data_IF_437063742453
#
_entry.id   IF_437063742453
#
_cell.length_a   1.000
_cell.length_b   1.000
_cell.length_c   1.000
_cell.angle_alpha   90.00
_cell.angle_beta   90.00
_cell.angle_gamma   90.00
#
_symmetry.space_group_name_H-M   'P 1'
#
loop_
_entity.id
_entity.type
_entity.pdbx_description
1 polymer ?
#
# COMPACT_ATOMS: atom_id res chain seq x y z
N UNK A 1 -35.20 -5.91 27.89
CA UNK A 1 -35.39 -6.36 26.28
C UNK A 1 -35.42 -4.96 25.28
N UNK A 2 -36.89 -4.14 25.70
CA UNK A 2 -36.36 -2.74 24.87
C UNK A 2 -35.20 -2.06 24.90
N UNK A 3 -34.18 -1.99 26.05
CA UNK A 3 -32.84 -1.45 26.48
C UNK A 3 -31.42 -1.80 25.16
N UNK A 4 -31.55 -3.26 25.39
CA UNK A 4 -31.07 -4.15 24.72
C UNK A 4 -30.95 -3.80 23.34
N UNK A 5 -32.13 -4.31 22.29
CA UNK A 5 -32.10 -3.96 21.51
C UNK A 5 -32.13 -2.07 20.81
N UNK A 6 -31.83 -1.25 21.12
CA UNK A 6 -31.46 0.01 21.63
C UNK A 6 -30.21 0.23 20.85
N UNK A 7 -29.04 -0.30 21.93
CA UNK A 7 -28.06 -0.64 22.17
C UNK A 7 -27.44 -0.99 21.07
N UNK A 8 -28.19 -2.74 20.86
CA UNK A 8 -27.78 -2.82 19.73
C UNK A 8 -27.94 -2.20 18.30
N UNK A 9 -29.09 -1.82 17.83
CA UNK A 9 -29.14 -1.06 17.23
C UNK A 9 -28.36 0.46 16.57
N UNK A 10 -27.65 1.04 17.65
CA UNK A 10 -26.77 1.86 17.51
C UNK A 10 -25.85 1.74 17.39
N UNK A 11 -25.44 0.82 18.21
CA UNK A 11 -23.84 -0.13 18.04
C UNK A 11 -23.67 -0.72 16.32
N UNK A 12 -24.48 -0.92 16.03
CA UNK A 12 -24.73 -1.69 14.74
C UNK A 12 -24.80 -0.68 13.48
N UNK A 13 -25.24 0.88 14.01
CA UNK A 13 -25.23 1.60 12.74
C UNK A 13 -23.72 2.17 13.17
N UNK A 14 -22.87 2.52 14.24
CA UNK A 14 -21.96 2.93 14.26
C UNK A 14 -20.53 2.05 14.13
N UNK A 15 -20.60 0.61 13.85
CA UNK A 15 -19.79 -0.17 13.59
C UNK A 15 -20.11 -0.36 11.49
N UNK A 16 -21.33 0.18 11.25
CA UNK A 16 -21.91 -0.20 9.76
C UNK A 16 -21.31 1.15 8.90
N UNK A 17 -20.55 1.99 10.00
CA UNK A 17 -20.35 3.53 9.11
C UNK A 17 -18.72 2.99 8.71
N UNK A 18 -18.06 2.24 9.57
CA UNK A 18 -16.66 1.81 9.47
C UNK A 18 -16.24 0.91 8.31
N UNK A 19 -15.83 1.15 7.47
CA UNK A 19 -15.46 0.25 6.02
C UNK A 19 -14.51 -0.69 6.38
N UNK A 20 -14.72 -1.93 6.36
CA UNK A 20 -14.33 -3.35 6.90
C UNK A 20 -15.13 -3.82 7.59
N UNK A 21 -15.66 -3.48 8.76
CA UNK A 21 -16.80 -3.78 9.94
C UNK A 21 -18.24 -3.90 9.01
N UNK A 22 -18.67 -3.43 8.32
CA UNK A 22 -19.86 -3.49 8.13
C UNK A 22 -20.61 -5.19 8.10
N UNK A 23 -20.19 -5.96 8.06
CA UNK A 23 -20.97 -7.49 7.92
C UNK A 23 -21.16 -7.50 9.23
N UNK A 24 -20.24 -6.81 10.42
CA UNK A 24 -20.55 -7.47 11.59
C UNK A 24 -21.64 -6.43 12.13
N UNK A 25 -21.90 -5.37 11.59
CA UNK A 25 -22.90 -4.33 11.74
C UNK A 25 -24.14 -4.84 11.19
N UNK A 26 -24.29 -5.40 10.65
CA UNK A 26 -25.15 -6.48 9.64
C UNK A 26 -25.78 -7.42 10.48
N UNK A 27 -25.25 -8.20 10.74
CA UNK A 27 -25.26 -9.34 11.69
C UNK A 27 -26.15 -8.87 12.85
N UNK A 28 -25.02 -8.17 13.69
CA UNK A 28 -26.16 -7.21 14.77
C UNK A 28 -26.93 -6.83 14.91
N UNK A 29 -27.38 -6.27 13.29
CA UNK A 29 -28.72 -5.31 13.28
C UNK A 29 -29.90 -6.60 12.83
N UNK A 30 -29.85 -7.45 12.54
CA UNK A 30 -30.15 -8.65 12.63
C UNK A 30 -30.84 -9.20 13.45
N UNK A 31 -30.04 -9.27 14.56
CA UNK A 31 -30.21 -9.85 15.94
C UNK A 31 -31.31 -8.76 16.38
N UNK A 32 -30.77 -7.61 16.07
CA UNK A 32 -31.94 -6.58 16.71
C UNK A 32 -32.71 -5.84 16.32
N UNK A 33 -33.67 -6.83 15.06
CA UNK A 33 -34.43 -6.46 14.30
C UNK A 33 -35.49 -7.75 14.27
N UNK A 34 -35.16 -8.85 15.00
CA UNK A 34 -35.47 -10.28 15.81
C UNK A 34 -36.15 -10.00 16.64
N UNK A 35 -35.18 -9.36 17.82
CA UNK A 35 -35.60 -8.81 19.19
C UNK A 35 -36.50 -7.29 19.52
N UNK A 36 -36.35 -7.03 18.13
CA UNK A 36 -37.51 -5.77 18.02
C UNK A 36 -38.91 -6.22 17.75
N UNK A 37 -38.48 -7.19 16.34
CA UNK A 37 -40.36 -7.66 15.61
C UNK A 37 -41.24 -8.18 17.08
N UNK A 38 -40.35 -9.48 18.03
CA UNK A 38 -40.67 -9.94 18.84
C UNK A 38 -41.74 -8.64 20.27
N UNK A 39 -40.30 -7.71 20.81
CA UNK A 39 -41.15 -6.68 21.31
C UNK A 39 -42.35 -6.38 20.82
N UNK A 40 -42.37 -5.61 19.41
CA UNK A 40 -43.62 -4.65 19.14
C UNK A 40 -44.76 -6.05 18.92
N UNK A 41 -44.73 -7.53 18.45
CA UNK A 41 -45.86 -8.11 18.82
C UNK A 41 -46.49 -8.33 20.02
N UNK A 42 -45.31 -8.12 21.23
CA UNK A 42 -45.39 -8.02 22.51
C UNK A 42 -46.50 -7.42 22.85
N UNK A 43 -45.83 -5.44 22.63
CA UNK A 43 -46.46 -4.65 22.65
C UNK A 43 -47.76 -4.09 21.64
N UNK A 44 -48.18 -5.06 21.09
CA UNK A 44 -49.83 -5.24 20.52
C UNK A 44 -50.84 -5.67 21.51
N UNK A 45 -50.14 -6.59 22.81
CA UNK A 45 -50.50 -6.92 23.55
C UNK A 45 -51.19 -5.89 25.01
N UNK A 46 -51.05 -4.72 25.22
CA UNK A 46 -51.37 -4.18 26.17
C UNK A 46 -50.38 -3.79 26.95
N UNK A 47 -48.44 -3.91 26.71
CA UNK A 47 -47.72 -3.08 27.14
C UNK A 47 -46.83 -1.43 27.35
N UNK A 48 -47.10 -1.42 28.78
CA UNK A 48 -46.33 0.22 28.17
C UNK A 48 -45.15 0.25 27.50
N UNK A 49 -44.52 1.12 26.82
CA UNK A 49 -43.46 1.52 25.98
C UNK A 49 -43.67 0.78 24.34
N UNK A 50 -44.79 0.53 23.75
CA UNK A 50 -44.80 0.33 22.63
C UNK A 50 -44.09 1.54 21.46
N UNK A 51 -44.08 2.60 21.40
CA UNK A 51 -43.51 3.49 21.22
C UNK A 51 -41.96 3.54 20.88
N UNK A 52 -41.29 2.89 21.62
CA UNK A 52 -39.69 2.65 21.88
C UNK A 52 -39.37 1.07 20.91
N UNK A 53 -40.29 0.10 20.77
CA UNK A 53 -40.17 -0.58 20.00
C UNK A 53 -39.90 -0.35 19.14
N UNK A 54 -41.38 0.54 17.98
CA UNK A 54 -41.37 0.70 17.05
C UNK A 54 -39.88 1.40 16.45
N UNK A 55 -39.35 2.55 17.24
CA UNK A 55 -38.11 3.55 16.91
C UNK A 55 -36.99 2.25 16.85
N UNK A 56 -36.26 1.23 17.81
CA UNK A 56 -35.80 0.28 17.30
C UNK A 56 -36.19 -0.31 16.23
N UNK A 57 -36.99 -0.80 16.10
CA UNK A 57 -37.34 -1.42 14.72
C UNK A 57 -37.10 -0.83 13.24
N UNK A 58 -37.51 0.42 13.09
CA UNK A 58 -37.07 1.62 12.43
C UNK A 58 -35.45 1.94 12.37
N UNK A 59 -34.91 1.43 13.05
CA UNK A 59 -33.18 2.38 13.06
C UNK A 59 -32.51 0.65 12.66
N UNK A 60 -33.02 -0.82 12.99
CA UNK A 60 -32.81 -1.70 12.62
C UNK A 60 -33.07 -2.10 11.05
N UNK A 61 -33.97 -1.96 10.74
CA UNK A 61 -34.05 -1.40 9.30
C UNK A 61 -33.28 -0.73 8.56
N UNK A 62 -33.12 0.54 8.98
CA UNK A 62 -32.14 1.69 8.35
C UNK A 62 -30.45 1.28 8.55
N UNK A 63 -29.96 0.42 9.49
CA UNK A 63 -28.71 -0.15 9.92
C UNK A 63 -28.53 -1.63 8.59
N UNK A 64 -29.87 -2.30 8.17
CA UNK A 64 -29.32 -3.33 7.38
C UNK A 64 -29.41 -2.55 5.73
N UNK A 65 -30.34 -1.16 5.71
CA UNK A 65 -30.04 -0.13 4.88
C UNK A 65 -28.79 0.39 4.50
N UNK A 66 -28.06 0.48 5.08
CA UNK A 66 -26.69 0.87 5.66
C UNK A 66 -25.57 0.23 5.37
N UNK A 67 -25.63 -1.20 5.73
CA UNK A 67 -25.03 -1.94 5.18
C UNK A 67 -24.95 -2.65 4.19
N UNK A 68 -26.29 -2.69 3.10
CA UNK A 68 -26.03 -2.74 1.88
C UNK A 68 -25.69 -1.41 1.06
N UNK A 69 -25.77 -0.72 1.43
CA UNK A 69 -24.84 0.57 0.87
C UNK A 69 -23.91 0.46 1.09
N UNK A 70 -23.68 0.27 2.04
CA UNK A 70 -21.68 0.16 2.58
C UNK A 70 -20.84 -1.20 1.44
N UNK A 71 -21.89 -1.84 1.61
CA UNK A 71 -21.28 -3.14 0.16
C UNK A 71 -21.46 -2.17 -1.52
N UNK A 72 -22.44 -1.64 -1.90
CA UNK A 72 -22.24 -0.83 -2.88
C UNK A 72 -21.27 0.01 -3.33
N UNK A 73 -20.95 0.64 -1.90
CA UNK A 73 -19.93 1.97 -1.64
C UNK A 73 -18.45 1.13 -2.04
N UNK A 74 -18.42 0.24 -1.40
CA UNK A 74 -16.96 -1.06 -1.58
C UNK A 74 -16.96 -1.82 -2.79
N UNK A 75 -17.79 -1.97 -3.40
CA UNK A 75 -18.32 -2.40 -4.74
C UNK A 75 -17.56 -1.56 -5.98
N UNK A 76 -18.10 -0.18 -5.81
CA UNK A 76 -17.86 0.85 -6.26
C UNK A 76 -16.33 1.30 -6.25
N UNK A 77 -15.62 1.38 -5.02
CA UNK A 77 -14.56 1.83 -5.12
C UNK A 77 -13.65 0.51 -5.49
N UNK A 78 -14.24 -0.47 -5.75
CA UNK A 78 -13.68 -2.37 -6.01
C UNK A 78 -13.47 -1.64 -7.37
N UNK A 79 -14.48 -1.40 -8.19
CA UNK A 79 -15.11 -1.37 -9.64
C UNK A 79 -13.60 -0.12 -10.34
N UNK A 80 -13.77 0.97 -9.51
CA UNK A 80 -12.86 2.12 -10.15
C UNK A 80 -11.18 1.31 -9.44
N UNK A 81 -11.09 0.60 -8.84
CA UNK A 81 -9.65 0.54 -8.81
C UNK A 81 -9.66 -0.95 -10.02
N UNK A 82 -10.31 -1.73 -10.20
CA UNK A 82 -10.15 -2.75 -11.23
C UNK A 82 -10.09 -2.25 -12.13
N UNK A 83 -11.08 -0.99 -12.84
CA UNK A 83 -10.73 -0.01 -14.27
C UNK A 83 -9.66 0.29 -14.69
N UNK A 84 -8.79 1.00 -13.06
CA UNK A 84 -7.55 1.82 -13.23
C UNK A 84 -6.46 0.53 -12.92
N UNK A 85 -6.42 -0.62 -12.45
CA UNK A 85 -6.08 -1.35 -12.82
C UNK A 85 -5.51 -2.83 -13.91
N UNK A 86 -7.35 -2.82 -14.68
CA UNK A 86 -6.95 -3.37 -15.65
C UNK A 86 -6.76 -2.82 -16.87
N UNK A 87 -6.16 -1.31 -16.88
CA UNK A 87 -5.47 -0.22 -18.11
C UNK A 87 -3.91 -0.86 -17.43
N UNK A 88 -3.54 -1.40 -16.37
CA UNK A 88 -2.20 -1.71 -16.16
C UNK A 88 -1.85 -2.93 -15.81
N UNK A 89 -2.72 -3.99 -15.88
CA UNK A 89 -2.42 -5.37 -15.89
C UNK A 89 -2.45 -5.84 -17.26
N UNK A 90 -2.01 -5.39 -18.55
CA UNK A 90 -1.61 -5.80 -19.82
C UNK A 90 -0.34 -7.06 -19.57
N UNK A 91 0.40 -7.54 -18.43
CA UNK A 91 1.40 -8.15 -18.15
C UNK A 91 1.21 -9.61 -16.82
N UNK A 92 1.31 -10.26 -17.52
CA UNK A 92 1.31 -11.95 -16.24
C UNK A 92 0.03 -12.03 -15.95
N UNK A 93 -0.74 -13.58 -16.67
CA UNK A 93 -0.74 -14.52 -16.23
C UNK A 93 -1.26 -15.72 -16.97
N UNK A 94 -0.70 -17.00 -17.26
CA UNK A 94 -0.99 -17.85 -18.47
C UNK A 94 -2.09 -18.78 -17.60
N UNK A 95 -2.67 -18.79 -18.20
CA UNK A 95 -4.08 -19.91 -17.94
C UNK A 95 -4.49 -20.79 -19.00
N UNK A 96 -4.75 -21.84 -18.89
CA UNK A 96 -4.91 -23.08 -19.38
C UNK A 96 -4.59 -23.45 -21.37
N UNK A 97 -4.15 -23.95 -22.06
CA UNK A 97 -4.21 -24.22 -23.48
C UNK A 97 -5.44 -25.29 -23.96
N UNK A 98 -6.36 -25.06 -23.88
CA UNK A 98 -7.74 -25.53 -24.80
C UNK A 98 -7.09 -25.93 -26.03
N UNK A 99 -7.13 -27.16 -26.25
CA UNK A 99 -6.57 -27.73 -27.54
C UNK A 99 -7.93 -27.44 -28.30
N UNK A 100 -7.54 -26.48 -29.38
CA UNK A 100 -8.76 -26.42 -30.67
C UNK A 100 -9.16 -24.73 -30.93
N UNK A 101 -8.45 -24.28 -30.37
CA UNK A 101 -8.63 -22.79 -30.85
C UNK A 101 -7.79 -22.50 -31.70
N UNK A 102 -8.52 -21.64 -33.29
CA UNK A 102 -8.34 -21.81 -34.74
C UNK A 102 -6.86 -20.40 -34.02
N UNK A 103 -5.80 -20.70 -35.13
CA UNK A 103 -4.07 -19.59 -34.91
C UNK A 103 -4.50 -18.35 -34.92
N UNK A 104 -4.61 -17.48 -33.90
CA UNK A 104 -4.30 -16.08 -33.61
C UNK A 104 -3.11 -15.42 -34.70
N UNK A 105 -3.82 -14.23 -35.35
CA UNK A 105 -3.15 -13.37 -36.24
C UNK A 105 -1.67 -13.52 -35.89
N UNK A 106 -0.92 -13.05 -36.08
CA UNK A 106 0.32 -12.98 -35.62
C UNK A 106 0.53 -11.26 -35.38
N UNK A 107 0.65 -11.30 -34.02
CA UNK A 107 0.83 -9.81 -33.64
C UNK A 107 1.77 -9.03 -34.18
N UNK A 108 1.98 -7.84 -34.44
CA UNK A 108 2.86 -7.13 -34.98
C UNK A 108 3.76 -7.10 -33.99
N UNK A 109 4.87 -6.95 -34.00
CA UNK A 109 5.64 -6.44 -32.91
C UNK A 109 5.29 -5.03 -32.46
N UNK A 110 4.91 -5.28 -31.10
CA UNK A 110 5.09 -3.97 -30.07
C UNK A 110 6.22 -3.15 -30.29
N UNK A 111 6.57 -1.95 -30.61
CA UNK A 111 7.70 -1.35 -30.64
C UNK A 111 8.54 -1.19 -29.14
N UNK A 112 9.78 -1.80 -29.05
CA UNK A 112 10.19 -2.05 -27.50
C UNK A 112 10.44 -0.92 -27.39
N UNK A 113 9.86 -1.10 -25.32
CA UNK A 113 9.82 -0.15 -24.55
C UNK A 113 11.80 1.19 -24.88
N UNK A 114 10.99 2.40 -25.04
CA UNK A 114 11.98 3.05 -25.66
C UNK A 114 13.29 3.15 -23.83
N UNK A 115 13.93 3.15 -24.14
CA UNK A 115 14.97 2.45 -22.86
C UNK A 115 15.57 3.96 -22.30
N UNK A 116 15.09 4.04 -21.21
CA UNK A 116 14.93 5.46 -20.32
C UNK A 116 15.99 5.05 -19.13
N UNK A 117 17.31 5.34 -19.23
CA UNK A 117 17.87 4.77 -18.07
C UNK A 117 17.49 5.62 -16.88
N UNK A 118 17.74 4.77 -15.57
CA UNK A 118 16.75 4.86 -14.45
C UNK A 118 15.81 4.68 -14.50
N UNK A 119 14.63 4.42 -15.20
CA UNK A 119 12.85 4.13 -15.53
C UNK A 119 12.61 2.91 -15.53
N UNK A 120 13.56 2.16 -17.51
CA UNK A 120 12.89 1.65 -18.02
C UNK A 120 14.28 0.11 -17.96
N UNK A 121 15.46 1.19 -17.67
CA UNK A 121 16.76 0.15 -17.44
C UNK A 121 17.51 0.76 -16.19
N UNK A 122 18.08 0.29 -15.42
CA UNK A 122 19.09 0.27 -14.51
C UNK A 122 20.28 1.57 -14.50
N UNK A 123 20.52 2.27 -13.86
CA UNK A 123 21.57 2.83 -14.09
C UNK A 123 22.65 2.33 -13.18
N UNK A 124 24.15 2.78 -13.23
CA UNK A 124 25.31 2.61 -12.27
C UNK A 124 24.71 2.96 -11.26
N UNK A 125 25.03 2.27 -9.65
CA UNK A 125 24.88 2.69 -8.35
C UNK A 125 26.15 3.97 -8.68
N UNK A 126 26.16 4.95 -7.91
CA UNK A 126 26.75 6.12 -8.33
C UNK A 126 26.44 7.40 -9.01
N UNK A 127 25.42 6.81 -10.33
CA UNK A 127 25.14 8.12 -11.02
C UNK A 127 23.61 8.70 -10.89
N UNK A 128 23.86 9.90 -10.87
CA UNK A 128 22.12 10.93 -10.94
C UNK A 128 21.36 10.61 -11.88
N UNK A 129 20.23 10.37 -11.26
CA UNK A 129 19.20 10.85 -12.70
C UNK A 129 18.38 11.81 -11.98
N UNK A 130 18.00 12.45 -13.00
CA UNK A 130 17.47 14.40 -13.29
C UNK A 130 16.24 13.92 -13.90
N UNK A 131 15.12 14.33 -12.72
CA UNK A 131 13.72 14.06 -13.49
C UNK A 131 13.27 15.69 -14.23
N UNK A 132 12.46 15.23 -15.16
CA UNK A 132 12.22 16.65 -15.83
C UNK A 132 11.88 17.91 -14.97
N UNK A 133 11.29 17.51 -13.50
CA UNK A 133 10.50 18.65 -12.92
C UNK A 133 12.15 19.15 -12.06
N UNK A 134 12.80 18.17 -12.60
CA UNK A 134 14.68 19.13 -11.48
C UNK A 134 15.11 18.77 -10.02
N UNK A 135 14.07 17.47 -9.89
CA UNK A 135 14.63 16.77 -8.89
C UNK A 135 15.60 15.69 -9.10
N UNK A 136 16.31 15.53 -8.34
CA UNK A 136 17.78 15.25 -8.69
C UNK A 136 17.59 13.38 -7.92
N UNK A 137 18.32 12.25 -8.23
CA UNK A 137 18.27 11.40 -7.08
C UNK A 137 19.34 10.60 -7.40
N UNK A 138 20.12 10.29 -6.32
CA UNK A 138 21.63 9.02 -6.21
C UNK A 138 21.44 8.52 -5.32
N UNK A 139 21.70 7.43 -5.97
CA UNK A 139 22.18 6.02 -4.99
C UNK A 139 23.65 5.99 -4.73
N UNK A 140 24.45 5.42 -3.91
CA UNK A 140 26.10 5.81 -3.81
C UNK A 140 26.17 3.73 -4.31
N UNK A 141 27.29 3.72 -4.73
CA UNK A 141 27.68 2.43 -4.53
C UNK A 141 27.66 1.51 -3.18
N UNK A 142 26.93 0.57 -3.22
CA UNK A 142 27.07 -0.42 -1.85
C UNK A 142 28.62 -0.50 -1.12
N UNK A 143 28.79 -0.52 -0.42
CA UNK A 143 29.72 -0.39 0.52
C UNK A 143 29.48 -2.00 1.44
N UNK A 144 30.51 -2.30 2.38
CA UNK A 144 30.15 -3.36 3.42
C UNK A 144 30.12 -2.24 4.68
N UNK A 145 28.92 -3.05 5.25
CA UNK A 145 28.41 -2.03 6.63
C UNK A 145 29.31 -3.01 7.87
N UNK A 146 29.19 -2.78 8.69
CA UNK A 146 30.00 -3.09 9.88
C UNK A 146 29.24 -2.15 10.97
N UNK A 147 28.02 -2.52 12.03
CA UNK A 147 27.78 -1.80 13.25
C UNK A 147 28.64 -1.68 14.34
N UNK A 148 28.23 -0.42 14.60
CA UNK A 148 29.16 0.09 15.84
C UNK A 148 28.28 -0.36 17.31
N UNK A 149 27.38 -1.23 16.93
CA UNK A 149 26.43 -1.42 18.04
C UNK A 149 26.87 -2.36 19.06
N UNK A 150 27.52 -2.24 20.63
CA UNK A 150 27.73 -3.07 21.13
C UNK A 150 26.68 -4.82 21.36
N UNK A 151 25.06 -4.06 21.22
CA UNK A 151 24.14 -4.76 21.83
C UNK A 151 23.76 -5.74 20.58
N UNK A 152 23.73 -4.82 19.28
CA UNK A 152 23.32 -5.63 17.62
C UNK A 152 24.05 -5.96 16.77
N UNK A 153 23.88 -7.57 16.75
CA UNK A 153 24.62 -7.92 15.73
C UNK A 153 23.83 -8.39 14.31
N UNK A 154 24.88 -7.48 13.30
CA UNK A 154 24.15 -7.65 11.78
C UNK A 154 25.54 -8.54 11.54
N UNK A 155 24.33 -9.00 10.44
CA UNK A 155 25.12 -10.30 9.66
C UNK A 155 26.10 -10.00 8.21
N UNK A 156 25.94 -10.29 7.20
CA UNK A 156 26.52 -9.88 5.82
C UNK A 156 26.11 -8.12 5.80
N UNK A 157 26.12 -7.35 6.02
CA UNK A 157 25.62 -5.80 5.25
C UNK A 157 26.25 -5.17 5.14
N UNK A 158 25.34 -4.20 3.86
CA UNK A 158 25.53 -3.57 2.87
C UNK A 158 25.09 -1.95 2.86
N UNK A 159 25.90 -0.92 3.14
CA UNK A 159 25.34 0.75 3.45
C UNK A 159 25.17 1.40 1.82
N UNK A 160 24.47 1.50 1.38
CA UNK A 160 23.93 2.85 0.50
C UNK A 160 23.23 4.19 1.36
N UNK A 161 24.00 5.29 0.38
CA UNK A 161 23.68 6.59 1.00
C UNK A 161 22.97 7.05 -0.36
N UNK A 162 21.61 7.03 0.31
CA UNK A 162 20.45 8.15 -1.15
C UNK A 162 21.05 9.72 -0.90
N UNK A 163 20.74 10.19 -1.87
CA UNK A 163 20.81 12.03 -1.65
C UNK A 163 19.35 11.87 -3.07
N UNK A 164 19.47 13.21 -2.21
CA UNK A 164 18.31 13.65 -3.34
C UNK A 164 18.62 15.12 -3.00
N UNK A 165 18.45 15.64 -4.13
CA UNK A 165 18.35 17.13 -4.37
C UNK A 165 17.25 17.70 -4.88
N UNK A 166 16.35 19.03 -4.64
CA UNK A 166 15.56 19.48 -5.13
C UNK A 166 15.88 20.58 -6.18
N UNK A 167 16.42 19.95 -7.34
CA UNK A 167 16.36 21.87 -8.13
C UNK A 167 15.34 22.17 -9.02
N UNK A 168 13.87 21.96 -7.97
CA UNK A 168 12.87 22.43 -8.75
C UNK A 168 12.33 23.85 -7.87
N UNK A 169 11.05 24.47 -8.56
CA UNK A 169 10.72 25.76 -7.89
C UNK A 169 9.89 25.47 -6.70
N UNK A 170 9.16 24.04 -6.43
CA UNK A 170 8.09 23.77 -5.56
C UNK A 170 9.29 22.97 -3.97
N UNK A 171 8.70 23.14 -3.31
CA UNK A 171 8.86 22.32 -1.47
C UNK A 171 8.21 21.02 -2.52
N UNK A 172 9.39 19.73 -2.56
CA UNK A 172 9.88 18.33 -2.39
C UNK A 172 9.17 17.72 -0.91
N UNK A 173 8.04 17.09 -0.48
CA UNK A 173 7.46 16.68 0.26
C UNK A 173 8.38 14.97 0.43
N UNK A 174 8.91 14.70 0.86
CA UNK A 174 9.04 12.93 1.25
C UNK A 174 8.30 12.39 2.46
N UNK A 175 7.43 11.57 2.41
CA UNK A 175 7.29 10.73 3.65
C UNK A 175 8.42 9.90 4.20
N UNK A 176 9.00 9.20 3.12
CA UNK A 176 9.93 8.49 3.78
C UNK A 176 10.85 7.59 2.31
N UNK A 177 11.97 8.44 2.12
CA UNK A 177 12.62 7.70 1.26
C UNK A 177 13.73 6.59 1.39
N UNK A 178 13.14 5.13 1.15
CA UNK A 178 14.15 3.95 1.36
C UNK A 178 14.23 3.20 0.17
N UNK A 179 15.50 2.58 -0.25
CA UNK A 179 15.62 1.92 -1.74
C UNK A 179 15.13 0.57 -0.75
N UNK A 180 14.29 0.15 -2.15
CA UNK A 180 14.13 -1.26 -2.02
C UNK A 180 15.31 -2.29 -2.51
N UNK A 181 16.62 -2.85 -2.03
CA UNK A 181 17.41 -3.79 -2.22
C UNK A 181 16.66 -4.82 -2.32
N UNK A 182 17.56 -5.44 -3.73
CA UNK A 182 17.56 -6.88 -3.92
C UNK A 182 19.11 -7.37 -4.47
N UNK A 183 19.29 -8.84 -4.22
CA UNK A 183 20.59 -9.35 -5.08
C UNK A 183 20.30 -9.81 -6.31
N UNK A 184 21.14 -10.73 -6.89
CA UNK A 184 21.36 -11.11 -8.31
C UNK A 184 19.91 -12.07 -8.38
N UNK A 185 19.61 -12.72 -7.32
CA UNK A 185 18.46 -13.81 -7.15
C UNK A 185 17.43 -13.37 -7.19
N UNK A 186 17.04 -11.95 -7.02
CA UNK A 186 15.95 -11.17 -6.48
C UNK A 186 15.36 -11.22 -4.79
N UNK A 187 16.22 -11.54 -4.34
CA UNK A 187 15.91 -11.61 -2.46
C UNK A 187 15.85 -9.96 -2.61
N UNK A 188 15.26 -10.10 -1.53
CA UNK A 188 14.73 -8.56 -0.81
C UNK A 188 16.14 -8.48 0.17
N UNK A 189 17.04 -7.42 -0.02
CA UNK A 189 17.75 -7.05 1.22
C UNK A 189 16.82 -6.83 2.70
N UNK A 190 17.40 -7.43 3.55
CA UNK A 190 16.65 -7.18 5.11
C UNK A 190 17.16 -5.99 5.78
N UNK A 191 16.45 -5.11 5.69
CA UNK A 191 16.92 -3.28 6.42
C UNK A 191 17.72 -3.87 8.07
N UNK A 192 18.88 -3.43 8.28
CA UNK A 192 19.06 -3.24 9.59
C UNK A 192 18.96 -1.98 10.62
N UNK A 193 18.54 -2.42 11.64
CA UNK A 193 18.34 -1.57 12.77
C UNK A 193 19.07 -1.86 13.56
N UNK A 194 20.07 -0.74 14.40
CA UNK A 194 20.66 -1.03 15.11
C UNK A 194 21.11 -0.28 16.18
N UNK A 195 19.89 1.36 16.06
CA UNK A 195 19.59 2.15 17.00
C UNK A 195 20.40 3.21 15.89
N UNK A 196 21.64 2.87 15.26
CA UNK A 196 21.60 4.11 13.99
C UNK A 196 21.40 4.14 13.15
N UNK A 197 21.28 3.24 12.73
CA UNK A 197 20.42 2.90 11.43
C UNK A 197 18.92 2.71 11.01
N UNK A 198 18.22 2.52 10.24
CA UNK A 198 18.64 3.44 9.18
C UNK A 198 18.29 5.20 8.98
N UNK A 199 19.17 5.88 8.68
CA UNK A 199 19.44 7.12 8.38
C UNK A 199 18.45 7.81 7.50
N UNK A 200 17.09 7.72 7.33
CA UNK A 200 16.38 7.79 6.61
C UNK A 200 16.16 9.67 5.89
N UNK A 201 15.69 9.95 4.81
CA UNK A 201 14.91 11.07 4.62
C UNK A 201 13.65 11.04 4.67
N UNK A 202 13.03 12.57 5.26
CA UNK A 202 11.73 12.78 5.89
C UNK A 202 11.66 14.70 6.10
N UNK A 203 10.58 14.67 5.69
CA UNK A 203 10.11 16.02 5.36
C UNK A 203 10.00 16.53 4.01
N UNK A 204 10.33 17.85 4.02
CA UNK A 204 10.42 18.91 3.40
C UNK A 204 11.83 18.88 2.51
N UNK A 205 11.58 18.98 1.19
CA UNK A 205 13.15 19.59 0.41
C UNK A 205 12.90 20.63 0.07
N UNK A 206 13.59 21.67 1.03
CA UNK A 206 13.16 23.25 -0.45
C UNK A 206 13.70 23.29 -1.34
N UNK A 207 13.46 23.94 -2.62
CA UNK A 207 13.96 24.31 -3.54
C UNK A 207 15.79 24.48 -3.82
N UNK A 208 16.61 24.31 -4.14
CA UNK A 208 17.73 24.33 -3.98
C UNK A 208 18.31 23.78 -2.93
N UNK A 209 17.69 22.79 -2.44
CA UNK A 209 18.46 22.28 -1.38
C UNK A 209 18.53 20.47 -1.56
N UNK A 210 19.16 19.82 -0.68
CA UNK A 210 19.75 18.12 -0.49
C UNK A 210 19.20 17.64 0.86
N UNK A 211 18.99 16.86 0.46
CA UNK A 211 18.78 16.02 1.97
C UNK A 211 19.91 14.21 1.35
N UNK A 212 20.56 13.52 2.66
CA UNK A 212 20.95 12.83 2.71
C UNK A 212 20.61 11.34 3.95
N UNK A 213 20.06 10.62 3.19
CA UNK A 213 20.09 9.45 3.57
C UNK A 213 21.33 8.17 4.01
N UNK A 214 21.17 7.51 5.05
CA UNK A 214 22.25 6.00 4.84
C UNK A 214 21.56 4.58 5.57
N UNK A 215 21.32 4.23 4.45
CA UNK A 215 20.63 2.53 5.07
C UNK A 215 21.39 1.58 4.61
N UNK A 216 21.39 0.60 5.54
CA UNK A 216 22.17 -0.63 5.81
C UNK A 216 20.77 -1.68 5.61
N UNK A 217 21.46 -2.85 4.55
CA UNK A 217 21.13 -4.12 4.40
C UNK A 217 21.68 -5.24 4.65
N UNK A 218 20.84 -6.38 5.20
CA UNK A 218 21.60 -7.51 5.18
C UNK A 218 20.95 -8.44 3.97
N UNK A 219 22.22 -8.61 3.54
CA UNK A 219 22.16 -9.89 1.72
C UNK A 219 23.03 -11.03 2.03
N UNK A 220 22.35 -12.07 1.65
CA UNK A 220 23.33 -13.35 1.62
C UNK A 220 24.94 -13.01 1.33
N UNK A 221 25.37 -13.90 1.83
CA UNK A 221 27.17 -14.25 1.92
C UNK A 221 27.43 -14.02 0.43
N UNK A 222 27.93 -13.54 -0.42
CA UNK A 222 28.41 -13.49 -1.66
C UNK A 222 28.00 -12.93 -2.59
N UNK A 223 26.80 -12.36 -2.43
CA UNK A 223 26.13 -11.51 -3.06
C UNK A 223 27.33 -10.36 -3.97
N UNK A 224 27.15 -10.28 -5.35
CA UNK A 224 28.33 -9.80 -6.26
C UNK A 224 27.45 -8.65 -6.41
N UNK A 225 26.58 -8.76 -6.66
CA UNK A 225 25.49 -7.07 -7.77
C UNK A 225 24.67 -7.11 -6.56
N UNK A 226 24.28 -5.76 -6.94
CA UNK A 226 22.85 -5.64 -6.23
C UNK A 226 21.94 -4.63 -7.04
N UNK A 227 20.42 -4.68 -7.11
CA UNK A 227 19.97 -4.05 -7.59
C UNK A 227 18.68 -2.58 -6.59
N UNK A 228 18.79 -1.91 -6.86
CA UNK A 228 17.56 -0.95 -6.26
C UNK A 228 16.94 -0.23 -6.91
N UNK A 229 15.78 -0.07 -6.46
CA UNK A 229 14.58 0.71 -6.60
C UNK A 229 14.14 1.40 -5.89
N UNK A 230 13.91 3.05 -5.79
CA UNK A 230 13.44 4.10 -4.84
C UNK A 230 12.64 5.18 -5.57
N UNK A 231 11.51 5.25 -5.03
CA UNK A 231 10.49 6.50 -5.51
C UNK A 231 10.73 7.72 -4.11
N UNK A 232 11.90 8.85 -4.92
CA UNK A 232 11.84 10.04 -3.88
C UNK A 232 10.62 10.71 -3.17
N UNK A 233 9.20 10.43 -4.01
CA UNK A 233 8.34 11.12 -3.60
C UNK A 233 7.07 10.49 -4.17
N UNK A 234 5.64 10.33 -3.45
CA UNK A 234 4.96 9.30 -4.30
C UNK A 234 4.08 9.61 -5.39
N UNK A 235 4.67 10.90 -6.08
CA UNK A 235 4.15 11.32 -7.23
C UNK A 235 5.30 11.23 -8.56
N UNK A 236 6.15 10.50 -8.29
CA UNK A 236 7.44 10.14 -9.23
C UNK A 236 7.64 9.15 -9.41
N UNK A 237 7.84 8.50 -10.58
CA UNK A 237 8.52 7.32 -11.06
C UNK A 237 9.61 6.38 -10.04
N UNK A 238 9.46 5.30 -10.25
CA UNK A 238 10.98 4.32 -9.16
C UNK A 238 12.09 4.84 -10.18
N UNK A 239 13.38 5.20 -9.85
CA UNK A 239 14.73 5.34 -10.29
C UNK A 239 15.03 3.94 -9.90
N UNK A 240 15.75 2.98 -10.69
CA UNK A 240 16.52 1.37 -10.54
C UNK A 240 17.68 2.03 -10.77
N UNK A 241 18.42 1.22 -9.94
CA UNK A 241 20.14 1.12 -10.08
C UNK A 241 20.38 -0.36 -10.20
N UNK A 242 22.01 -0.60 -10.14
CA UNK A 242 22.62 -1.75 -10.35
C UNK A 242 23.54 -1.79 -10.44
N UNK A 243 24.78 -2.70 -9.77
CA UNK A 243 26.29 -2.88 -10.00
C UNK A 243 26.43 -3.59 -8.69
N UNK A 244 27.93 -3.66 -9.04
CA UNK A 244 28.63 -4.79 -7.61
C UNK A 244 28.58 -4.28 -6.50
N UNK A 245 28.56 -5.08 -5.29
CA UNK A 245 29.08 -4.67 -4.24
C UNK A 245 30.38 -4.03 -4.20
N UNK A 246 30.68 -3.23 -3.42
CA UNK A 246 31.84 -2.57 -3.20
C UNK A 246 32.56 -3.23 -1.67
#
# INVERSE_FOLDING_TARGET
>A
MAVAALVFGIVGIVLGLVPFLFWAGGLLALVGLGLGIAAVVRSRGGAPRGAMAVAGTVLALLGLGASVGGYFITRSVVHTIDAKISEDRHYEDDGPVFPGAPPLATRKPSPSPSQVPGLTSALPFGETFTYPSGVEVKVSQPKKYVTDSEYIKVGNAVQVTLTVTNNSTEPLNIIYAVPNVRDEQGLAGKLVFDGEMPKMIKGDILPGSSATGVIAYEVPKGTATLTADITPGGRLPSVKYSGPVG
#
